data_IF_471903605767
#
_entry.id   IF_471903605767
#
_cell.length_a   1.000
_cell.length_b   1.000
_cell.length_c   1.000
_cell.angle_alpha   90.00
_cell.angle_beta   90.00
_cell.angle_gamma   90.00
#
_symmetry.space_group_name_H-M   'P 1'
#
loop_
_entity.id
_entity.type
_entity.pdbx_description
1 polymer ?
#
# COMPACT_ATOMS: atom_id res chain seq x y z
N UNK A 1 -15.08 12.96 1.03
CA UNK A 1 -16.03 13.64 0.02
C UNK A 1 -17.18 14.43 0.12
N UNK A 2 -17.99 13.59 0.70
CA UNK A 2 -19.20 13.56 0.71
C UNK A 2 -19.43 15.47 2.01
N UNK A 3 -18.47 15.29 2.93
CA UNK A 3 -18.80 16.55 3.93
C UNK A 3 -18.03 17.77 3.13
N UNK A 4 -17.04 17.53 2.20
CA UNK A 4 -16.19 18.71 1.70
C UNK A 4 -17.66 19.49 0.67
N UNK A 5 -18.39 18.41 -0.23
CA UNK A 5 -19.29 18.91 -1.14
C UNK A 5 -20.23 19.64 -0.08
N UNK A 6 -20.87 19.13 0.86
CA UNK A 6 -21.68 19.70 2.10
C UNK A 6 -21.03 21.02 2.64
N UNK A 7 -19.83 21.35 2.77
CA UNK A 7 -19.79 22.06 3.22
C UNK A 7 -19.41 23.23 2.47
N UNK A 8 -19.37 23.32 1.38
CA UNK A 8 -19.46 24.14 -0.11
C UNK A 8 -20.90 24.58 -0.22
N UNK A 9 -21.83 23.74 -0.02
CA UNK A 9 -23.36 24.25 -0.69
C UNK A 9 -23.59 25.10 1.02
N UNK A 10 -23.53 24.44 2.08
CA UNK A 10 -23.93 24.63 3.42
C UNK A 10 -23.11 25.76 4.36
N UNK A 11 -22.07 25.87 3.87
CA UNK A 11 -20.93 26.90 4.66
C UNK A 11 -21.22 28.14 4.80
N UNK A 12 -22.49 28.69 4.21
CA UNK A 12 -23.14 29.95 4.88
C UNK A 12 -23.71 29.61 6.43
N UNK A 13 -24.24 28.44 6.11
CA UNK A 13 -25.04 28.18 7.95
C UNK A 13 -24.24 27.66 8.95
N UNK A 14 -22.89 27.90 8.93
CA UNK A 14 -22.21 27.51 9.69
C UNK A 14 -21.36 28.87 10.10
N UNK A 15 -21.70 28.74 11.68
CA UNK A 15 -21.40 30.10 12.06
C UNK A 15 -20.72 29.53 13.61
N UNK A 16 -20.45 28.41 13.86
CA UNK A 16 -19.44 28.11 15.07
C UNK A 16 -19.24 26.77 15.02
N UNK A 17 -17.71 26.24 15.84
CA UNK A 17 -17.13 24.98 15.63
C UNK A 17 -18.60 23.73 16.11
N UNK A 18 -19.53 24.30 16.83
CA UNK A 18 -20.89 22.82 16.70
C UNK A 18 -21.68 22.87 15.67
N UNK A 19 -21.72 23.95 14.51
CA UNK A 19 -22.61 23.99 13.50
C UNK A 19 -21.79 23.10 11.98
N UNK A 20 -20.50 23.06 12.24
CA UNK A 20 -19.41 22.27 11.43
C UNK A 20 -19.15 20.81 11.63
N UNK A 21 -19.36 20.53 13.05
CA UNK A 21 -19.01 19.15 13.71
C UNK A 21 -20.33 18.40 13.55
N UNK A 22 -21.58 19.25 13.53
CA UNK A 22 -23.20 18.72 12.85
C UNK A 22 -23.05 18.05 11.96
N UNK A 23 -22.64 18.74 10.88
CA UNK A 23 -22.73 18.50 9.57
C UNK A 23 -21.71 17.50 9.23
N UNK A 24 -20.12 17.36 9.90
CA UNK A 24 -19.18 16.57 10.04
C UNK A 24 -20.10 15.27 10.41
N UNK A 25 -20.77 14.90 11.23
CA UNK A 25 -21.16 13.99 11.62
C UNK A 25 -23.01 13.43 11.11
N UNK A 26 -23.15 14.37 10.21
CA UNK A 26 -24.47 13.83 9.73
C UNK A 26 -24.25 12.86 8.69
N UNK A 27 -24.93 11.52 8.81
CA UNK A 27 -24.84 10.38 8.20
C UNK A 27 -25.56 10.83 6.74
N UNK A 28 -24.79 10.03 5.51
CA UNK A 28 -25.77 9.98 4.40
C UNK A 28 -25.83 8.80 3.69
N UNK A 29 -27.06 8.91 3.17
CA UNK A 29 -27.45 8.04 2.47
C UNK A 29 -26.82 7.10 1.24
N UNK A 30 -26.24 6.15 0.55
CA UNK A 30 -25.64 5.48 -0.39
C UNK A 30 -26.00 6.11 -1.84
N UNK A 31 -27.37 6.53 -2.18
CA UNK A 31 -27.49 7.50 -3.06
C UNK A 31 -27.41 8.69 -3.14
N UNK A 32 -26.78 9.47 -1.85
CA UNK A 32 -26.37 10.73 -1.80
C UNK A 32 -25.15 10.61 -1.99
N UNK A 33 -24.38 9.63 -1.89
CA UNK A 33 -22.97 9.84 -1.80
C UNK A 33 -22.62 9.32 -3.31
N UNK A 34 -23.57 8.33 -4.51
CA UNK A 34 -23.51 8.45 -5.56
C UNK A 34 -23.67 9.46 -6.51
N UNK A 35 -24.74 10.09 -5.96
CA UNK A 35 -25.16 11.53 -7.06
C UNK A 35 -24.26 12.31 -6.94
N UNK A 36 -23.11 12.66 -5.51
CA UNK A 36 -22.20 13.53 -4.79
C UNK A 36 -21.09 13.06 -6.32
N UNK A 37 -20.53 12.12 -5.95
CA UNK A 37 -19.61 11.38 -6.43
C UNK A 37 -19.47 11.31 -8.35
N UNK A 38 -20.62 11.13 -8.65
CA UNK A 38 -21.35 11.95 -9.93
C UNK A 38 -21.42 13.08 -10.81
N UNK A 39 -21.10 13.96 -10.04
CA UNK A 39 -21.39 15.32 -10.27
C UNK A 39 -19.83 15.89 -11.22
N UNK A 40 -20.76 16.42 -12.38
CA UNK A 40 -19.38 16.74 -13.43
C UNK A 40 -17.99 18.09 -12.68
N UNK A 41 -18.09 18.05 -11.14
CA UNK A 41 -17.29 19.19 -10.53
C UNK A 41 -16.28 18.12 -10.44
N UNK A 42 -14.94 17.81 -10.65
CA UNK A 42 -14.04 16.74 -9.84
C UNK A 42 -13.49 17.16 -8.86
N UNK A 43 -13.35 18.91 -8.38
CA UNK A 43 -13.43 19.21 -6.90
C UNK A 43 -13.18 18.70 -5.75
N UNK A 44 -14.43 18.30 -5.78
CA UNK A 44 -14.81 17.23 -4.33
C UNK A 44 -14.18 16.04 -4.29
N UNK A 45 -13.87 15.71 -5.55
CA UNK A 45 -12.99 14.07 -5.06
C UNK A 45 -11.59 14.35 -5.21
N UNK A 46 -11.08 15.73 -5.39
CA UNK A 46 -9.98 15.52 -4.99
C UNK A 46 -9.70 15.31 -2.95
N UNK A 47 -10.58 15.56 -2.41
CA UNK A 47 -11.31 15.70 -1.09
C UNK A 47 -11.71 13.81 -0.13
N UNK A 48 -11.35 13.05 -1.35
CA UNK A 48 -11.70 11.96 -1.36
C UNK A 48 -9.85 10.97 -0.61
N UNK A 49 -9.84 10.35 0.32
CA UNK A 49 -8.60 9.52 1.00
C UNK A 49 -9.07 8.01 0.65
N UNK A 50 -7.95 7.39 -0.07
CA UNK A 50 -8.11 5.76 -0.30
C UNK A 50 -7.17 5.02 0.07
N UNK A 51 -7.32 4.21 0.99
CA UNK A 51 -6.14 3.56 1.47
C UNK A 51 -6.32 2.27 1.25
N UNK A 52 -5.48 1.74 0.40
CA UNK A 52 -4.93 0.52 -0.48
C UNK A 52 -3.67 0.02 0.53
N UNK A 53 -4.19 -1.67 0.66
CA UNK A 53 -3.19 -2.51 1.09
C UNK A 53 -2.63 -3.22 -0.02
N UNK A 54 -1.35 -3.29 -0.33
CA UNK A 54 -0.99 -4.23 -1.71
C UNK A 54 0.22 -5.08 -1.26
N UNK A 55 -0.73 -6.63 -1.29
CA UNK A 55 -0.02 -7.85 -1.04
C UNK A 55 0.86 -8.32 -2.30
N UNK A 56 2.06 -9.45 -1.48
CA UNK A 56 2.96 -9.96 -2.65
C UNK A 56 3.17 -9.30 -3.61
N UNK A 57 3.49 -7.80 -3.58
CA UNK A 57 4.79 -7.47 -4.00
C UNK A 57 6.21 -7.69 -3.90
N UNK A 58 6.80 -7.35 -4.85
CA UNK A 58 8.35 -6.98 -5.07
C UNK A 58 9.06 -6.02 -4.30
N UNK A 59 10.14 -5.91 -4.00
CA UNK A 59 10.99 -4.35 -3.72
C UNK A 59 11.55 -4.17 -4.78
N UNK A 60 11.59 -4.22 -6.24
CA UNK A 60 11.86 -3.71 -7.18
C UNK A 60 10.10 -2.87 -8.03
N UNK A 61 9.04 -3.74 -7.76
CA UNK A 61 8.02 -2.88 -7.73
C UNK A 61 7.72 -1.67 -6.49
N UNK A 62 7.88 -1.93 -5.55
CA UNK A 62 7.98 -0.75 -4.26
C UNK A 62 8.70 0.28 -4.98
N UNK A 63 9.92 -0.20 -4.91
CA UNK A 63 11.40 0.74 -6.11
C UNK A 63 10.45 2.07 -7.03
N UNK A 64 9.86 1.29 -7.91
CA UNK A 64 9.33 1.89 -9.04
C UNK A 64 7.96 2.81 -8.21
N UNK A 65 7.29 2.17 -8.19
CA UNK A 65 5.87 3.13 -7.29
C UNK A 65 6.00 3.89 -6.74
N UNK A 66 7.13 4.17 -5.33
CA UNK A 66 7.41 5.23 -4.44
C UNK A 66 7.73 6.48 -4.91
N UNK A 67 8.26 6.13 -6.32
CA UNK A 67 8.40 7.32 -7.52
C UNK A 67 7.38 8.11 -7.66
N UNK A 68 6.33 7.94 -7.74
CA UNK A 68 5.40 8.68 -8.05
C UNK A 68 4.58 9.50 -6.41
N UNK A 69 4.88 10.47 -6.14
CA UNK A 69 5.24 10.46 -5.21
C UNK A 69 3.85 11.87 -4.64
N UNK A 70 3.42 12.44 -5.82
CA UNK A 70 2.36 13.56 -5.41
C UNK A 70 1.06 12.64 -5.28
N UNK A 71 0.07 13.41 -3.84
CA UNK A 71 -0.76 13.17 -3.40
C UNK A 71 -1.20 11.63 -2.87
N UNK A 72 0.15 10.55 -3.24
CA UNK A 72 -0.06 9.43 -2.85
C UNK A 72 0.96 9.35 -1.60
N UNK A 73 0.87 8.70 -0.53
CA UNK A 73 2.07 8.53 0.64
C UNK A 73 2.09 6.98 0.72
N UNK A 74 3.14 6.73 1.03
CA UNK A 74 3.72 5.13 0.78
C UNK A 74 4.03 4.47 2.19
N UNK A 75 3.56 3.52 2.78
CA UNK A 75 3.97 2.62 4.16
C UNK A 75 4.50 1.16 3.68
N UNK A 76 5.76 0.87 3.55
CA UNK A 76 5.90 -0.42 3.31
C UNK A 76 6.57 -1.45 4.44
N UNK A 77 6.63 -2.73 4.24
CA UNK A 77 7.10 -3.41 5.68
C UNK A 77 8.64 -3.42 5.63
N UNK A 78 9.20 -3.01 6.78
CA UNK A 78 10.55 -3.04 6.94
C UNK A 78 11.26 -4.31 7.23
N UNK A 79 12.91 -4.07 6.12
CA UNK A 79 13.39 -5.31 6.43
C UNK A 79 13.89 -5.00 7.86
N UNK A 80 14.20 -3.80 8.27
CA UNK A 80 14.98 -3.40 9.71
C UNK A 80 14.17 -4.27 10.63
N UNK A 81 12.91 -3.86 10.77
CA UNK A 81 12.54 -4.24 12.15
C UNK A 81 11.41 -5.60 11.98
N UNK A 82 11.05 -6.13 10.80
CA UNK A 82 10.92 -7.37 10.10
C UNK A 82 11.43 -8.52 10.45
N UNK A 83 11.15 -9.70 11.31
CA UNK A 83 11.95 -11.26 10.92
C UNK A 83 11.27 -12.12 10.04
N UNK A 84 12.15 -12.28 8.44
CA UNK A 84 11.55 -13.35 7.37
C UNK A 84 12.50 -14.65 7.84
N UNK A 85 12.86 -15.36 9.17
CA UNK A 85 13.04 -16.62 8.80
C UNK A 85 11.84 -17.63 9.37
N UNK A 86 12.05 -18.29 8.31
CA UNK A 86 10.96 -19.25 8.30
C UNK A 86 9.41 -18.78 7.40
N UNK A 87 9.27 -17.61 7.71
CA UNK A 87 8.49 -17.06 6.70
C UNK A 87 8.05 -16.03 5.70
N UNK A 88 9.34 -15.99 5.01
CA UNK A 88 9.33 -14.97 3.82
C UNK A 88 8.84 -15.65 2.71
N UNK A 89 8.23 -15.05 1.33
CA UNK A 89 8.15 -14.98 0.70
C UNK A 89 8.54 -14.12 -0.68
N UNK A 90 8.64 -15.01 -1.68
CA UNK A 90 9.34 -14.15 -2.95
C UNK A 90 8.48 -14.28 -3.86
N UNK A 91 8.13 -12.82 -4.63
CA UNK A 91 7.49 -12.65 -6.16
C UNK A 91 7.68 -13.76 -6.88
N UNK A 92 7.15 -13.97 -7.63
CA UNK A 92 7.23 -14.62 -9.32
C UNK A 92 7.31 -13.40 -10.21
N UNK A 93 8.07 -13.24 -10.63
CA UNK A 93 7.63 -11.96 -11.99
C UNK A 93 6.77 -12.95 -13.06
N UNK A 94 6.16 -11.92 -13.77
CA UNK A 94 5.40 -12.21 -15.06
C UNK A 94 6.13 -13.24 -16.10
N UNK A 95 7.51 -12.77 -16.47
CA UNK A 95 7.72 -13.31 -17.56
C UNK A 95 8.36 -14.91 -17.01
N UNK A 96 8.68 -14.81 -15.76
CA UNK A 96 9.30 -16.50 -14.64
C UNK A 96 7.96 -17.02 -15.08
N UNK A 97 6.45 -16.66 -14.38
CA UNK A 97 5.83 -17.37 -14.19
C UNK A 97 4.95 -18.09 -15.85
N UNK A 98 5.55 -17.27 -16.83
CA UNK A 98 5.21 -18.17 -17.96
C UNK A 98 6.31 -18.46 -18.72
N UNK A 99 7.41 -19.05 -18.43
CA UNK A 99 8.59 -19.38 -18.88
C UNK A 99 8.34 -20.71 -18.19
N UNK A 100 9.37 -21.92 -19.23
CA UNK A 100 9.20 -23.62 -18.88
C UNK A 100 9.53 -23.70 -17.75
N UNK A 101 8.94 -24.82 -17.46
CA UNK A 101 8.94 -25.30 -16.05
C UNK A 101 10.41 -25.29 -15.15
N UNK A 102 11.64 -25.36 -15.96
CA UNK A 102 13.28 -26.02 -15.86
C UNK A 102 13.35 -24.34 -15.49
N UNK A 103 13.30 -23.39 -16.27
CA UNK A 103 13.39 -21.64 -15.81
C UNK A 103 12.92 -21.13 -14.30
N UNK A 104 11.64 -21.60 -14.33
CA UNK A 104 10.79 -21.46 -12.91
C UNK A 104 11.41 -22.45 -11.95
N UNK A 105 11.63 -23.31 -11.79
CA UNK A 105 12.44 -23.81 -10.80
C UNK A 105 13.85 -23.58 -10.36
N UNK A 106 14.85 -22.91 -11.70
CA UNK A 106 16.08 -22.58 -11.72
C UNK A 106 15.53 -21.27 -10.65
N UNK A 107 14.95 -19.85 -10.82
CA UNK A 107 14.24 -19.13 -10.21
C UNK A 107 13.68 -19.15 -8.59
N UNK A 108 13.12 -20.21 -8.51
CA UNK A 108 12.70 -20.43 -7.67
C UNK A 108 13.92 -21.45 -6.46
N UNK A 109 14.42 -21.88 -6.54
CA UNK A 109 15.92 -22.51 -6.32
C UNK A 109 16.52 -21.65 -5.65
N UNK A 110 16.79 -20.74 -6.69
CA UNK A 110 17.83 -19.28 -6.40
C UNK A 110 17.31 -18.10 -4.81
N UNK A 111 15.52 -18.33 -5.14
CA UNK A 111 15.20 -17.00 -4.07
C UNK A 111 14.81 -18.24 -2.87
N UNK A 112 14.97 -19.60 -2.89
CA UNK A 112 14.91 -20.54 -1.76
C UNK A 112 16.39 -20.27 -0.72
N UNK A 113 17.22 -20.62 -1.47
CA UNK A 113 18.70 -20.38 -1.46
C UNK A 113 19.10 -19.13 -0.55
N UNK A 114 18.29 -18.28 -1.52
CA UNK A 114 18.65 -16.30 -0.42
C UNK A 114 18.21 -16.63 0.70
N UNK A 115 16.94 -16.95 0.75
CA UNK A 115 15.92 -17.01 1.90
C UNK A 115 16.83 -17.76 2.73
N UNK A 116 17.43 -19.31 2.70
CA UNK A 116 18.01 -19.93 3.55
C UNK A 116 19.50 -19.10 3.57
N UNK A 117 20.03 -18.57 3.17
CA UNK A 117 21.04 -17.52 3.59
C UNK A 117 20.39 -16.40 4.75
N UNK A 118 19.76 -15.92 4.68
CA UNK A 118 18.85 -14.81 5.52
C UNK A 118 19.13 -15.41 6.76
N UNK A 119 18.47 -16.69 6.91
CA UNK A 119 18.09 -17.42 7.96
C UNK A 119 19.03 -17.96 8.72
N UNK A 120 20.41 -18.52 7.83
CA UNK A 120 21.24 -18.92 8.84
C UNK A 120 22.42 -17.83 9.51
N UNK A 121 22.22 -16.61 8.62
CA UNK A 121 22.85 -15.04 9.32
C UNK A 121 22.20 -14.70 10.53
N UNK A 122 21.24 -14.69 10.48
CA UNK A 122 19.97 -14.17 11.30
C UNK A 122 20.10 -15.54 13.00
N UNK A 123 20.49 -16.70 12.36
CA UNK A 123 20.44 -17.79 13.64
C UNK A 123 22.67 -17.83 13.90
N UNK A 124 23.33 -16.97 13.21
CA UNK A 124 24.73 -16.56 13.67
C UNK A 124 24.68 -15.21 14.69
N UNK A 125 23.42 -14.38 14.93
CA UNK A 125 23.42 -13.57 15.57
C UNK A 125 23.84 -12.18 14.70
N UNK A 126 23.50 -11.92 13.22
CA UNK A 126 23.31 -10.70 12.52
C UNK A 126 22.42 -10.20 13.10
N UNK A 127 21.78 -8.65 12.72
CA UNK A 127 20.38 -8.25 12.89
C UNK A 127 19.99 -8.59 11.65
N UNK A 128 18.71 -8.45 11.54
CA UNK A 128 17.77 -8.21 10.39
C UNK A 128 18.24 -7.47 9.14
N UNK A 129 18.46 -6.17 9.29
CA UNK A 129 18.76 -5.58 8.50
C UNK A 129 20.41 -5.73 7.74
N UNK A 130 21.11 -6.79 8.19
CA UNK A 130 22.39 -6.75 7.51
C UNK A 130 22.42 -8.12 6.79
N UNK A 131 20.75 -8.59 7.67
CA UNK A 131 20.82 -9.97 7.02
C UNK A 131 20.05 -10.07 5.83
N UNK A 132 19.16 -8.98 5.43
CA UNK A 132 17.95 -8.54 5.11
C UNK A 132 19.26 -8.48 3.58
N UNK A 133 20.17 -8.31 3.55
CA UNK A 133 21.05 -7.80 1.81
C UNK A 133 21.19 -9.16 1.11
N UNK A 134 20.85 -10.60 1.83
CA UNK A 134 20.55 -11.67 1.50
C UNK A 134 19.63 -12.10 0.67
N UNK A 135 18.13 -11.45 1.04
CA UNK A 135 16.95 -12.05 0.28
C UNK A 135 16.56 -11.09 -0.99
N UNK A 136 16.12 -12.32 -1.67
CA UNK A 136 15.59 -11.54 -3.31
C UNK A 136 14.41 -10.58 -3.46
N UNK A 137 14.84 -9.47 -4.23
CA UNK A 137 14.57 -8.36 -4.47
C UNK A 137 13.05 -8.14 -4.97
#
# INVERSE_FOLDING_TARGET
>A
MVFAARLTQHGHTIQNMADLMDLYHQSYSQKTVENIAGLPHPTVQKFMVITVAVVGASRRFLAQITRHQNEVKYMSASLQYSNYSGHAAFAIPYGIMKADKEIQDIYKKSCQSDLEHYTELCALGIDHDSAGYATPQ
#
